data_IF_712622996795
#
_entry.id   IF_712622996795
#
_cell.length_a   1.000
_cell.length_b   1.000
_cell.length_c   1.000
_cell.angle_alpha   90.00
_cell.angle_beta   90.00
_cell.angle_gamma   90.00
#
_symmetry.space_group_name_H-M   'P 1'
#
loop_
_entity.id
_entity.type
_entity.pdbx_description
1 polymer ?
#
# COMPACT_ATOMS: atom_id res chain seq x y z
N UNK A 1 -17.87 17.69 -12.68
CA UNK A 1 -17.42 17.04 -11.06
C UNK A 1 -16.81 15.93 -11.30
N UNK A 2 -15.75 15.89 -10.63
CA UNK A 2 -14.30 15.03 -10.75
C UNK A 2 -14.56 14.28 -9.80
N UNK A 3 -13.95 12.82 -10.15
CA UNK A 3 -13.78 11.54 -9.63
C UNK A 3 -12.71 11.88 -8.06
N UNK A 4 -11.87 12.49 -8.58
CA UNK A 4 -11.02 13.23 -7.02
C UNK A 4 -11.93 13.41 -5.86
N UNK A 5 -12.81 14.07 -6.26
CA UNK A 5 -13.68 14.48 -5.20
C UNK A 5 -14.76 13.59 -4.00
N UNK A 6 -14.86 12.70 -5.02
CA UNK A 6 -15.78 11.65 -4.39
C UNK A 6 -14.47 10.16 -3.65
N UNK A 7 -13.30 10.49 -3.83
CA UNK A 7 -12.21 9.46 -3.10
C UNK A 7 -11.84 10.54 -2.05
N UNK A 8 -11.47 11.72 -2.32
CA UNK A 8 -10.85 13.14 -1.08
C UNK A 8 -12.04 13.43 -0.72
N UNK A 9 -13.69 13.63 -0.40
CA UNK A 9 -14.23 14.20 -0.07
C UNK A 9 -14.29 15.28 0.81
N UNK A 10 -14.72 16.05 0.78
CA UNK A 10 -14.27 17.55 1.29
C UNK A 10 -14.21 17.86 3.10
N UNK A 11 -13.07 17.52 3.54
CA UNK A 11 -13.32 17.35 4.86
C UNK A 11 -12.90 18.85 5.13
N UNK A 12 -13.44 19.19 6.29
CA UNK A 12 -13.21 20.16 7.02
C UNK A 12 -11.40 19.95 7.74
N UNK A 13 -10.89 21.61 8.00
CA UNK A 13 -9.68 21.43 8.60
C UNK A 13 -9.44 21.21 9.71
N UNK A 14 -9.84 20.01 10.56
CA UNK A 14 -9.39 19.63 12.01
C UNK A 14 -8.38 18.93 12.05
N UNK A 15 -7.69 19.81 12.40
CA UNK A 15 -6.68 19.29 13.11
C UNK A 15 -5.08 18.86 12.40
N UNK A 16 -3.79 19.68 12.19
CA UNK A 16 -2.72 18.93 12.26
C UNK A 16 -1.83 17.86 13.26
N UNK A 17 -3.29 17.05 13.37
CA UNK A 17 -2.73 15.91 14.49
C UNK A 17 -2.65 14.29 13.98
N UNK A 18 -3.05 14.07 12.97
CA UNK A 18 -3.29 12.87 12.17
C UNK A 18 -1.70 12.55 11.80
N UNK A 19 -1.13 11.80 11.80
CA UNK A 19 0.06 11.27 10.86
C UNK A 19 -0.29 11.26 9.67
N UNK A 20 0.57 11.58 8.62
CA UNK A 20 0.06 11.33 7.70
C UNK A 20 0.18 9.77 7.22
N UNK A 21 -0.26 9.41 6.21
CA UNK A 21 -0.40 7.98 5.96
C UNK A 21 -0.21 7.53 4.30
N UNK A 22 0.60 6.51 4.01
CA UNK A 22 1.18 6.21 2.71
C UNK A 22 -0.12 4.91 2.87
N UNK A 23 -0.82 4.94 1.41
CA UNK A 23 -1.40 3.80 1.23
C UNK A 23 -1.05 3.34 -0.26
N UNK A 24 -0.56 2.00 -0.45
CA UNK A 24 -0.25 1.43 -1.64
C UNK A 24 -0.84 -0.11 -1.59
N UNK A 25 -1.93 -0.14 -2.96
CA UNK A 25 -2.57 -1.02 -3.41
C UNK A 25 -2.18 -1.68 -4.63
N UNK A 26 -1.78 -2.69 -4.62
CA UNK A 26 -1.25 -3.50 -6.17
C UNK A 26 -2.32 -4.97 -6.21
N UNK A 27 -2.86 -4.80 -7.06
CA UNK A 27 -3.82 -5.77 -7.99
C UNK A 27 -3.39 -6.08 -8.86
N UNK A 28 -3.10 -7.91 -8.91
CA UNK A 28 -2.78 -8.36 -10.18
C UNK A 28 -3.92 -9.70 -10.35
N UNK A 29 -4.21 -10.01 -12.03
CA UNK A 29 -4.80 -10.75 -12.35
C UNK A 29 -3.66 -12.21 -12.51
N UNK A 30 -4.06 -13.55 -12.64
CA UNK A 30 -2.98 -14.07 -12.56
C UNK A 30 -3.69 -14.47 -13.71
N UNK A 31 -2.68 -14.57 -15.33
CA UNK A 31 -3.23 -15.20 -16.58
C UNK A 31 -2.81 -16.96 -16.65
N UNK A 32 -4.05 -17.82 -16.08
CA UNK A 32 -3.63 -19.17 -16.21
C UNK A 32 -3.32 -19.91 -17.45
N UNK A 33 -2.10 -19.17 -18.18
CA UNK A 33 -1.36 -19.74 -19.15
C UNK A 33 -1.10 -21.13 -19.67
N UNK A 34 -0.90 -22.02 -18.65
CA UNK A 34 -0.50 -23.43 -18.39
C UNK A 34 1.13 -23.39 -18.50
N UNK A 35 1.62 -21.67 -17.60
CA UNK A 35 3.02 -21.58 -17.13
C UNK A 35 3.20 -21.11 -15.52
N UNK A 36 4.04 -21.94 -14.98
CA UNK A 36 4.23 -21.25 -13.61
C UNK A 36 4.11 -19.33 -13.67
N UNK A 37 3.16 -19.13 -13.19
CA UNK A 37 3.21 -18.08 -12.62
C UNK A 37 4.24 -17.60 -11.70
N UNK A 38 5.23 -17.05 -12.21
CA UNK A 38 6.02 -16.60 -10.53
C UNK A 38 5.16 -15.55 -9.48
N UNK A 39 5.50 -16.40 -8.41
CA UNK A 39 4.90 -15.50 -7.19
C UNK A 39 6.51 -14.68 -6.82
N UNK A 40 5.68 -13.45 -7.70
CA UNK A 40 6.86 -12.73 -6.95
C UNK A 40 6.26 -10.93 -6.02
N UNK A 41 4.59 -11.24 -6.07
CA UNK A 41 4.51 -10.66 -4.58
C UNK A 41 4.63 -10.43 -3.57
N UNK A 42 5.11 -11.83 -2.77
CA UNK A 42 6.06 -11.73 -1.75
C UNK A 42 7.63 -10.99 -1.61
N UNK A 43 7.56 -11.16 -3.25
CA UNK A 43 9.18 -10.70 -3.26
C UNK A 43 8.84 -8.81 -3.27
N UNK A 44 8.37 -8.23 -3.86
CA UNK A 44 7.78 -6.96 -3.89
C UNK A 44 7.85 -6.56 -2.57
N UNK A 45 6.94 -7.29 -2.02
CA UNK A 45 6.55 -6.46 -0.75
C UNK A 45 7.89 -6.23 0.10
N UNK A 46 8.89 -7.08 -0.09
CA UNK A 46 10.30 -7.21 0.67
C UNK A 46 11.07 -6.01 0.54
N UNK A 47 10.72 -5.70 -0.79
CA UNK A 47 11.86 -4.73 -1.82
C UNK A 47 10.99 -3.59 -1.26
N UNK A 48 9.46 -3.09 -1.49
CA UNK A 48 8.86 -2.14 -1.33
C UNK A 48 9.09 -1.46 -0.04
N UNK A 49 8.89 -2.22 1.11
CA UNK A 49 8.81 -2.36 2.44
C UNK A 49 10.50 -1.52 2.73
N UNK A 50 11.64 -2.13 2.20
CA UNK A 50 13.58 -1.74 1.94
C UNK A 50 13.24 -0.40 1.73
N UNK A 51 12.96 -0.12 0.06
CA UNK A 51 13.05 1.09 -0.19
C UNK A 51 12.07 2.07 0.55
N UNK A 52 10.67 2.09 1.04
CA UNK A 52 9.98 2.84 1.43
C UNK A 52 11.07 3.32 3.14
N UNK A 53 11.61 2.11 3.70
CA UNK A 53 12.26 2.61 5.09
C UNK A 53 13.86 3.19 4.86
N UNK A 54 14.29 3.76 3.29
CA UNK A 54 15.37 4.20 3.05
C UNK A 54 15.12 5.36 2.93
N UNK A 55 13.79 6.00 2.52
CA UNK A 55 13.44 7.34 2.29
C UNK A 55 12.48 7.76 3.17
N UNK A 56 12.06 7.16 4.10
CA UNK A 56 11.31 7.26 5.33
C UNK A 56 11.66 6.69 6.49
N UNK A 57 12.04 7.47 7.89
CA UNK A 57 11.92 6.51 9.45
C UNK A 57 11.05 5.97 9.66
N UNK A 58 10.57 5.11 9.43
CA UNK A 58 9.31 4.28 9.68
C UNK A 58 9.77 2.84 10.74
N UNK A 59 9.35 2.52 11.72
CA UNK A 59 9.93 1.30 12.12
C UNK A 59 8.57 0.04 11.48
N UNK A 60 9.40 -0.90 11.42
CA UNK A 60 8.59 -1.96 11.23
C UNK A 60 7.54 -2.35 11.42
N UNK A 61 6.58 -2.02 12.70
CA UNK A 61 5.40 -2.03 13.14
C UNK A 61 4.73 -0.58 12.74
N UNK A 62 5.28 -0.04 12.00
CA UNK A 62 4.48 1.54 11.20
C UNK A 62 4.04 0.75 9.99
N UNK A 63 4.72 -0.41 9.60
CA UNK A 63 4.39 -0.60 8.05
C UNK A 63 3.48 -2.30 8.19
N UNK A 64 1.84 -1.71 7.97
CA UNK A 64 1.19 -2.91 7.63
C UNK A 64 0.94 -3.49 6.19
N UNK A 65 1.18 -4.97 5.88
CA UNK A 65 1.20 -5.14 4.89
C UNK A 65 -0.07 -6.80 4.60
N UNK A 66 -1.03 -6.64 3.91
CA UNK A 66 -1.98 -7.66 3.95
C UNK A 66 -2.08 -7.65 2.55
N UNK A 67 -1.79 -9.20 2.31
CA UNK A 67 -2.18 -9.84 0.96
C UNK A 67 -3.71 -10.79 1.13
N UNK A 68 -4.21 -10.68 -0.03
CA UNK A 68 -5.51 -11.19 -0.12
C UNK A 68 -5.30 -11.84 -1.80
N UNK A 69 -5.48 -13.67 -1.53
CA UNK A 69 -5.64 -13.99 -3.01
C UNK A 69 -6.96 -14.68 -2.97
N UNK A 70 -7.81 -14.15 -4.11
CA UNK A 70 -9.46 -14.53 -4.33
C UNK A 70 -9.22 -14.80 -6.03
N UNK A 71 -9.30 -16.26 -5.79
CA UNK A 71 -9.10 -16.74 -7.49
C UNK A 71 -7.85 -16.86 -8.18
N UNK A 72 -8.30 -16.14 -9.38
CA UNK A 72 -7.29 -15.49 -9.83
C UNK A 72 -7.07 -14.13 -9.58
N UNK A 73 -7.54 -13.76 -8.84
CA UNK A 73 -6.59 -12.02 -8.19
C UNK A 73 -6.01 -12.02 -6.96
N UNK A 74 -5.05 -11.60 -6.83
CA UNK A 74 -4.27 -11.24 -5.97
C UNK A 74 -3.93 -9.94 -5.52
N UNK A 75 -4.02 -9.13 -4.44
CA UNK A 75 -4.26 -8.00 -3.68
C UNK A 75 -3.16 -8.18 -3.01
N UNK A 76 -2.31 -7.02 -2.71
CA UNK A 76 -1.05 -6.60 -2.02
C UNK A 76 -1.35 -4.95 -1.22
N UNK A 77 -1.84 -5.11 -0.16
CA UNK A 77 -2.10 -3.91 0.21
C UNK A 77 -1.05 -3.57 1.38
N UNK A 78 -0.86 -2.13 1.25
CA UNK A 78 0.71 -1.50 2.11
C UNK A 78 0.31 -0.42 2.71
N UNK A 79 0.31 -0.20 4.07
CA UNK A 79 -0.55 0.68 4.77
C UNK A 79 0.58 1.03 5.92
N UNK A 80 1.49 2.45 5.28
CA UNK A 80 2.65 2.97 6.01
C UNK A 80 1.85 4.15 6.81
N UNK A 81 2.39 4.47 8.07
CA UNK A 81 2.30 5.55 9.10
C UNK A 81 3.58 6.11 8.90
N UNK A 82 3.48 7.57 8.47
CA UNK A 82 4.50 8.08 8.48
C UNK A 82 4.83 8.88 9.65
N UNK A 83 5.96 8.81 9.87
CA UNK A 83 6.25 10.06 11.67
C UNK A 83 5.89 11.58 11.10
N UNK A 84 5.81 12.01 12.15
CA UNK A 84 5.73 13.37 11.70
C UNK A 84 7.17 14.40 11.99
N UNK A 85 7.05 15.28 10.58
CA UNK A 85 8.20 15.89 10.22
C UNK A 85 8.54 17.01 11.32
N UNK A 86 9.15 17.18 11.93
CA UNK A 86 9.63 18.56 12.86
C UNK A 86 10.26 19.16 12.64
#
# INVERSE_FOLDING_TARGET
>A
MSLLSLIFGAKPKTANMAKERLQLIIARERIDDGKPSADFLPAMQQELVAVISKYVHVNADDIKVSMEKKGNYEVLEVNIVLPEQN
#
